data_IF_712129295285
#
_entry.id   IF_712129295285
#
_cell.length_a   1.000
_cell.length_b   1.000
_cell.length_c   1.000
_cell.angle_alpha   90.00
_cell.angle_beta   90.00
_cell.angle_gamma   90.00
#
_symmetry.space_group_name_H-M   'P 1'
#
loop_
_entity.id
_entity.type
_entity.pdbx_description
1 polymer ?
#
# COMPACT_ATOMS: atom_id res chain seq x y z
N UNK A 1 39.18 61.55 -37.59
CA UNK A 1 39.78 61.01 -38.71
C UNK A 1 40.59 59.61 -37.41
N UNK A 2 40.90 58.85 -38.24
CA UNK A 2 40.80 57.45 -37.72
C UNK A 2 39.89 56.70 -36.29
N UNK A 3 39.83 55.46 -36.33
CA UNK A 3 40.39 54.29 -37.31
C UNK A 3 39.42 53.06 -36.12
N UNK A 4 38.95 52.03 -36.98
CA UNK A 4 39.00 50.36 -36.81
C UNK A 4 38.94 49.60 -36.05
N UNK A 5 37.96 49.11 -35.93
CA UNK A 5 37.64 47.72 -35.59
C UNK A 5 38.98 47.06 -35.18
N UNK A 6 39.36 45.88 -34.39
CA UNK A 6 38.43 44.79 -34.57
C UNK A 6 38.26 43.75 -32.91
N UNK A 7 37.08 43.28 -32.83
CA UNK A 7 37.78 41.91 -31.81
C UNK A 7 38.62 41.10 -32.46
N UNK A 8 39.34 39.91 -31.87
CA UNK A 8 39.24 38.63 -31.98
C UNK A 8 39.81 38.05 -30.73
N UNK A 9 39.17 36.34 -30.86
CA UNK A 9 39.97 34.95 -30.62
C UNK A 9 40.21 34.43 -28.98
N UNK A 10 39.77 33.60 -28.72
CA UNK A 10 39.18 32.46 -27.76
C UNK A 10 40.79 31.50 -27.46
N UNK A 11 40.99 31.31 -26.22
CA UNK A 11 41.30 29.75 -26.31
C UNK A 11 42.05 29.58 -24.62
N UNK A 12 41.49 28.18 -24.56
CA UNK A 12 42.04 27.18 -23.72
C UNK A 12 42.56 27.21 -22.05
N UNK A 13 41.49 26.32 -21.24
CA UNK A 13 42.40 25.09 -20.70
C UNK A 13 43.33 25.34 -19.78
N UNK A 14 42.84 24.56 -18.06
CA UNK A 14 43.37 23.92 -17.14
C UNK A 14 42.80 23.60 -16.17
N UNK A 15 42.36 22.14 -15.59
CA UNK A 15 41.72 21.61 -14.54
C UNK A 15 42.55 22.46 -13.07
N UNK A 16 41.73 22.15 -12.19
CA UNK A 16 41.80 20.29 -11.55
C UNK A 16 41.28 20.20 -9.86
N UNK A 17 40.64 19.71 -9.11
CA UNK A 17 40.51 19.34 -7.88
C UNK A 17 38.87 19.64 -7.21
N UNK A 18 37.92 18.51 -6.75
CA UNK A 18 37.95 17.34 -6.07
C UNK A 18 37.72 18.10 -4.46
N UNK A 19 36.82 16.72 -4.38
CA UNK A 19 36.63 16.35 -2.67
C UNK A 19 35.06 16.58 -1.83
N UNK A 20 33.74 16.94 -2.20
CA UNK A 20 33.15 15.67 -1.17
C UNK A 20 33.16 15.77 0.30
N UNK A 21 32.57 16.21 1.16
CA UNK A 21 31.33 14.93 1.18
C UNK A 21 30.61 15.55 2.41
N UNK A 22 29.04 14.86 2.34
CA UNK A 22 28.39 14.95 3.13
C UNK A 22 27.14 15.53 4.03
N UNK A 23 25.80 15.90 3.51
CA UNK A 23 25.05 15.13 4.44
C UNK A 23 23.19 15.30 3.97
N UNK A 24 23.39 14.02 3.82
CA UNK A 24 22.49 13.01 4.33
C UNK A 24 21.20 13.16 4.85
N UNK A 25 19.85 13.16 4.05
CA UNK A 25 18.68 12.46 4.50
C UNK A 25 18.78 11.32 3.35
N UNK A 26 18.97 10.10 3.11
CA UNK A 26 18.01 9.36 3.29
C UNK A 26 16.85 8.95 3.78
N UNK A 27 15.90 9.00 2.38
CA UNK A 27 14.40 7.89 2.61
C UNK A 27 14.26 8.01 1.23
N UNK A 28 14.95 6.54 0.61
CA UNK A 28 14.69 6.11 -0.56
C UNK A 28 13.33 5.50 -0.58
N UNK A 29 12.29 6.17 -0.85
CA UNK A 29 10.88 5.57 -1.20
C UNK A 29 11.77 4.56 -2.83
N UNK A 30 11.99 3.40 -2.35
CA UNK A 30 11.72 2.60 -3.08
C UNK A 30 10.30 2.21 -3.26
N UNK A 31 9.45 2.97 -4.07
CA UNK A 31 8.34 2.98 -5.03
C UNK A 31 8.39 1.70 -5.33
N UNK A 32 8.43 0.25 -4.87
CA UNK A 32 8.00 -0.61 -4.83
C UNK A 32 6.45 -0.47 -5.66
N UNK A 33 6.21 -0.63 -6.82
CA UNK A 33 4.92 -0.84 -7.32
C UNK A 33 4.04 -1.88 -6.44
N UNK A 34 3.26 -0.81 -5.40
CA UNK A 34 1.83 -1.93 -4.49
C UNK A 34 1.17 -2.58 -5.06
N UNK A 35 1.47 -4.28 -4.97
CA UNK A 35 0.74 -5.17 -5.86
C UNK A 35 -0.52 -5.05 -5.41
N UNK A 36 -1.38 -4.07 -4.13
CA UNK A 36 -2.43 -4.45 -3.87
C UNK A 36 -3.20 -2.67 -3.48
N UNK A 37 -3.67 -2.57 -5.29
CA UNK A 37 -4.18 -0.93 -5.50
C UNK A 37 -5.36 -0.51 -4.46
N UNK A 38 -5.88 -1.89 -3.65
CA UNK A 38 -7.24 -0.89 -2.90
C UNK A 38 -6.75 -1.80 -1.19
N UNK A 39 -5.76 -2.15 -1.42
CA UNK A 39 -5.16 -1.63 0.17
C UNK A 39 -5.20 -0.46 1.16
N UNK A 40 -5.87 -0.62 1.80
CA UNK A 40 -6.41 0.98 2.73
C UNK A 40 -4.82 1.00 3.71
N UNK A 41 -3.89 0.48 3.39
CA UNK A 41 -2.88 0.14 4.44
C UNK A 41 -2.63 -0.32 5.54
N UNK A 42 -2.47 -1.25 6.04
CA UNK A 42 -2.68 -1.83 6.98
C UNK A 42 -1.72 -1.00 8.46
N UNK A 43 -0.61 0.21 7.79
CA UNK A 43 0.26 0.45 8.44
C UNK A 43 -0.67 1.71 9.36
N UNK A 44 -1.42 1.86 8.77
CA UNK A 44 -2.41 2.95 9.14
C UNK A 44 -3.49 3.10 10.06
N UNK A 45 -3.94 1.63 9.71
CA UNK A 45 -5.21 1.08 10.49
C UNK A 45 -4.52 0.36 12.15
N UNK A 46 -3.40 0.05 11.83
CA UNK A 46 -2.90 -0.47 13.22
C UNK A 46 -2.30 0.68 13.79
N UNK A 47 -1.47 1.65 13.16
CA UNK A 47 -1.29 3.13 13.73
C UNK A 47 -0.04 3.05 14.62
N UNK A 48 0.74 2.17 14.57
CA UNK A 48 1.91 1.60 15.47
C UNK A 48 1.64 1.03 16.61
N UNK A 49 0.52 0.42 17.06
CA UNK A 49 -0.22 -0.61 18.07
C UNK A 49 -1.21 -1.80 17.53
N UNK A 50 0.09 -2.37 17.25
CA UNK A 50 -0.29 -4.06 17.20
C UNK A 50 -0.90 -4.86 17.50
N UNK A 51 -0.20 -4.35 19.31
CA UNK A 51 -0.81 -5.42 20.28
C UNK A 51 -2.16 -5.48 20.73
N UNK A 52 -3.36 -4.55 19.68
CA UNK A 52 -4.60 -4.15 20.14
C UNK A 52 -5.40 -5.28 18.54
N UNK A 53 -4.37 -6.03 17.97
CA UNK A 53 -4.54 -7.18 17.42
C UNK A 53 -4.06 -8.47 17.51
N UNK A 54 -4.77 -9.76 17.09
CA UNK A 54 -4.49 -10.52 17.42
C UNK A 54 -4.33 -11.76 16.82
N UNK A 55 -5.75 -11.58 15.28
CA UNK A 55 -5.58 -12.11 14.36
C UNK A 55 -5.99 -11.25 12.50
N UNK A 56 -6.36 -12.15 11.58
CA UNK A 56 -6.62 -11.48 10.20
C UNK A 56 -7.77 -12.57 10.29
N UNK A 57 -8.66 -11.57 9.35
CA UNK A 57 -9.83 -12.49 8.89
C UNK A 57 -9.72 -11.87 7.70
N UNK A 58 -10.01 -13.47 6.71
CA UNK A 58 -10.36 -12.84 5.24
C UNK A 58 -11.86 -13.23 4.71
N UNK A 59 -12.42 -12.23 4.19
CA UNK A 59 -14.39 -12.78 4.11
C UNK A 59 -14.78 -12.02 2.58
N UNK A 60 -14.78 -12.96 2.07
CA UNK A 60 -15.80 -12.59 0.46
C UNK A 60 -17.04 -11.39 0.80
N UNK A 61 -17.11 -10.79 -0.20
CA UNK A 61 -17.90 -9.62 -0.08
C UNK A 61 -18.55 -9.45 -1.32
N UNK A 62 -19.90 -9.54 -0.99
CA UNK A 62 -20.36 -8.51 -2.43
C UNK A 62 -21.16 -7.51 -2.16
N UNK A 63 -21.38 -6.69 -3.34
CA UNK A 63 -22.18 -5.98 -2.95
C UNK A 63 -23.16 -5.45 -3.40
N UNK A 64 -24.50 -5.70 -2.63
CA UNK A 64 -25.71 -5.33 -2.98
C UNK A 64 -26.45 -4.12 -3.84
N UNK A 65 -26.39 -3.51 -4.86
CA UNK A 65 -26.82 -2.61 -4.91
C UNK A 65 -28.71 -2.89 -5.60
N UNK A 66 -28.81 -1.57 -5.03
CA UNK A 66 -30.84 -1.51 -5.56
C UNK A 66 -30.75 -0.67 -6.23
N UNK A 67 -31.40 -1.13 -7.44
CA UNK A 67 -31.61 -0.41 -8.43
C UNK A 67 -32.63 1.13 -8.64
N UNK A 68 -33.97 0.64 -7.72
CA UNK A 68 -34.25 1.80 -7.38
C UNK A 68 -34.09 2.58 -6.17
N UNK A 69 -33.44 2.34 -5.26
CA UNK A 69 -32.87 2.94 -3.92
C UNK A 69 -31.94 2.82 -3.28
N UNK A 70 -30.85 3.87 -4.44
CA UNK A 70 -29.42 3.35 -3.93
C UNK A 70 -28.85 3.14 -2.38
N UNK A 71 -29.94 4.05 -1.44
CA UNK A 71 -29.41 4.43 0.05
C UNK A 71 -29.73 2.83 0.54
N UNK A 72 -30.71 2.13 -0.09
CA UNK A 72 -30.41 0.39 0.60
C UNK A 72 -29.11 -0.67 -0.32
N UNK A 73 -28.83 0.14 -1.38
CA UNK A 73 -27.16 -0.51 -1.37
C UNK A 73 -26.53 -0.87 -0.48
N UNK A 74 -26.15 -2.12 0.25
CA UNK A 74 -25.00 -2.84 1.49
C UNK A 74 -24.06 -3.59 0.53
N UNK A 75 -22.85 -3.62 1.51
CA UNK A 75 -21.72 -4.71 1.22
C UNK A 75 -22.47 -5.62 2.31
N UNK A 76 -22.79 -7.00 1.91
CA UNK A 76 -22.75 -8.47 2.48
C UNK A 76 -21.60 -9.23 2.29
N UNK A 77 -21.31 -9.98 3.73
CA UNK A 77 -20.52 -11.07 3.16
C UNK A 77 -21.17 -12.31 2.98
N UNK A 78 -20.57 -12.38 1.55
CA UNK A 78 -20.61 -13.77 1.22
C UNK A 78 -19.43 -14.30 0.74
N UNK A 79 -19.00 -15.98 0.99
CA UNK A 79 -18.14 -16.12 1.08
C UNK A 79 -18.38 -17.71 -0.07
N UNK A 80 -19.76 -17.18 -0.25
CA UNK A 80 -19.97 -18.26 -1.32
C UNK A 80 -19.50 -18.17 -2.76
N UNK A 81 -20.26 -16.66 -3.06
CA UNK A 81 -19.79 -16.19 -4.15
C UNK A 81 -19.63 -14.94 -4.24
N UNK A 82 -18.60 -14.44 -3.75
CA UNK A 82 -17.50 -13.11 -3.53
C UNK A 82 -17.70 -12.47 -5.18
N UNK A 83 -17.75 -11.11 -4.50
CA UNK A 83 -17.45 -9.90 -5.55
C UNK A 83 -16.12 -9.40 -5.45
N UNK A 84 -16.05 -9.64 -4.19
CA UNK A 84 -13.87 -8.98 -4.12
C UNK A 84 -14.17 -10.26 -2.52
N UNK A 85 -12.78 -9.53 -1.84
CA UNK A 85 -12.35 -10.14 -0.84
C UNK A 85 -11.59 -9.07 0.42
N UNK A 86 -12.09 -9.30 1.47
CA UNK A 86 -11.88 -8.09 2.60
C UNK A 86 -11.13 -8.69 3.13
N UNK A 87 -10.00 -8.26 3.68
CA UNK A 87 -8.76 -8.26 5.16
C UNK A 87 -9.12 -7.95 6.08
N UNK A 88 -9.24 -8.19 6.90
CA UNK A 88 -10.13 -7.60 8.13
C UNK A 88 -8.95 -8.00 9.50
N UNK A 89 -8.04 -6.30 10.42
CA UNK A 89 -7.71 -7.10 11.16
C UNK A 89 -8.31 -7.89 12.84
N UNK A 90 -8.48 -8.33 13.42
CA UNK A 90 -9.62 -8.17 14.27
C UNK A 90 -8.86 -8.27 15.64
N UNK A 91 -9.81 -7.24 16.41
CA UNK A 91 -9.01 -6.26 17.61
C UNK A 91 -9.58 -7.63 18.80
N UNK A 92 -8.92 -7.53 19.73
CA UNK A 92 -8.09 -8.20 21.02
C UNK A 92 -9.51 -7.96 21.75
N UNK A 93 -10.18 -6.54 21.73
CA UNK A 93 -11.31 -6.45 22.03
C UNK A 93 -12.72 -6.31 21.28
N UNK A 94 -12.73 -7.22 20.90
CA UNK A 94 -13.87 -7.38 19.73
C UNK A 94 -13.78 -6.14 18.26
N UNK A 95 -14.30 -6.53 17.43
CA UNK A 95 -15.01 -5.98 16.26
C UNK A 95 -13.90 -6.08 15.37
N UNK A 96 -13.38 -5.58 13.96
CA UNK A 96 -12.93 -5.94 13.02
C UNK A 96 -12.40 -4.45 12.28
N UNK A 97 -11.35 -4.32 11.83
CA UNK A 97 -11.04 -2.99 10.97
C UNK A 97 -10.30 -3.73 9.25
N UNK A 98 -10.67 -3.08 8.63
CA UNK A 98 -11.01 -3.49 7.03
C UNK A 98 -9.37 -2.94 6.98
N UNK A 99 -8.70 -3.55 6.24
CA UNK A 99 -7.11 -2.93 6.00
C UNK A 99 -6.82 -3.59 4.50
N UNK A 100 -7.79 -4.29 3.49
CA UNK A 100 -7.65 -4.07 2.24
C UNK A 100 -8.76 -4.68 1.78
N UNK A 101 -9.39 -4.08 0.43
CA UNK A 101 -10.07 -4.85 -0.26
C UNK A 101 -9.44 -5.36 -1.80
N UNK A 102 -10.00 -6.72 -2.09
CA UNK A 102 -8.88 -7.52 -2.96
C UNK A 102 -9.82 -8.22 -3.97
N UNK A 103 -9.45 -8.35 -4.93
CA UNK A 103 -10.17 -8.79 -6.47
C UNK A 103 -10.18 -10.51 -6.25
N UNK A 104 -9.16 -11.03 -5.55
CA UNK A 104 -9.29 -12.61 -5.92
C UNK A 104 -8.46 -12.78 -4.43
N UNK A 105 -9.15 -13.99 -3.99
CA UNK A 105 -8.99 -14.84 -2.60
C UNK A 105 -7.39 -15.04 -2.50
N UNK A 106 -6.39 -15.44 -3.37
CA UNK A 106 -5.04 -15.54 -3.68
C UNK A 106 -4.22 -14.33 -3.11
N UNK A 107 -4.94 -13.35 -3.26
CA UNK A 107 -4.28 -12.02 -3.14
C UNK A 107 -4.67 -11.71 -1.81
N UNK A 108 -5.37 -11.79 -1.12
CA UNK A 108 -6.18 -11.77 0.11
C UNK A 108 -5.40 -12.43 1.09
N UNK A 109 -5.21 -14.13 0.56
CA UNK A 109 -4.34 -14.79 1.23
C UNK A 109 -2.73 -14.22 1.28
N UNK A 110 -2.00 -13.91 0.22
CA UNK A 110 -1.07 -13.42 0.21
C UNK A 110 -0.45 -11.98 0.81
N UNK A 111 -1.52 -11.45 1.36
CA UNK A 111 -1.49 -10.13 1.89
C UNK A 111 -1.62 -10.76 3.53
N UNK A 112 -2.68 -11.24 3.69
CA UNK A 112 -2.84 -11.49 5.21
C UNK A 112 -1.49 -12.61 6.06
N UNK A 113 -0.61 -13.24 4.79
CA UNK A 113 0.44 -14.08 4.97
C UNK A 113 1.44 -13.10 5.28
N UNK A 114 1.36 -12.38 4.63
CA UNK A 114 2.22 -10.50 4.57
C UNK A 114 2.49 -10.38 5.98
N UNK A 115 1.34 -9.95 7.15
CA UNK A 115 1.25 -9.50 7.98
C UNK A 115 1.18 -10.56 9.03
N UNK A 116 0.62 -11.39 8.97
CA UNK A 116 1.12 -13.03 9.94
C UNK A 116 2.21 -13.12 10.41
N UNK A 117 3.03 -13.24 8.93
CA UNK A 117 4.61 -13.05 9.44
C UNK A 117 5.52 -11.66 9.95
N UNK A 118 4.58 -10.44 9.72
CA UNK A 118 5.37 -9.54 10.79
C UNK A 118 5.03 -9.81 11.67
N UNK A 119 3.84 -9.94 12.25
CA UNK A 119 3.25 -9.52 13.58
C UNK A 119 2.93 -11.05 14.70
N UNK A 120 2.96 -11.88 14.18
CA UNK A 120 2.95 -13.39 14.39
C UNK A 120 1.34 -13.42 14.60
N UNK A 121 0.39 -13.10 13.88
CA UNK A 121 -1.36 -13.22 14.30
C UNK A 121 -1.47 -14.31 13.46
N UNK A 122 -2.61 -14.95 13.97
CA UNK A 122 -3.62 -15.59 13.43
C UNK A 122 -4.23 -15.56 12.71
N UNK A 123 -4.29 -16.47 11.08
CA UNK A 123 -4.70 -16.20 9.82
C UNK A 123 -6.40 -16.77 10.44
N UNK A 124 -7.53 -16.19 10.02
CA UNK A 124 -8.64 -17.06 9.67
C UNK A 124 -9.28 -16.72 8.46
N UNK A 125 -9.74 -18.19 7.72
CA UNK A 125 -10.10 -18.23 6.28
C UNK A 125 -11.64 -18.32 6.08
N UNK A 126 -12.14 -17.73 5.88
CA UNK A 126 -13.77 -17.64 5.56
C UNK A 126 -14.23 -18.79 4.15
N UNK A 127 -13.61 -18.13 3.60
CA UNK A 127 -13.75 -18.20 1.76
C UNK A 127 -13.08 -19.87 1.62
N UNK A 128 -12.42 -20.52 2.62
CA UNK A 128 -11.80 -21.88 1.94
C UNK A 128 -12.77 -22.91 2.72
N UNK A 129 -13.48 -22.68 4.01
CA UNK A 129 -14.25 -23.44 4.68
C UNK A 129 -15.80 -23.89 3.96
N UNK A 130 -15.79 -24.65 3.11
CA UNK A 130 -17.04 -25.40 2.86
C UNK A 130 -16.58 -26.92 1.58
#
# INVERSE_FOLDING_TARGET
MHASNPQPITTSTTADGSFRTSQAHPTGTCATPEPFHNARYASAVIDGMPEQFDGIEIQGVREFIDPIDPDRSCCELDNQNPAFFSVYLHHREGGVACVADLESHELAVAYAELLAGRYDWTINDYCIAH
#
